data_IF_991205051222
#
_entry.id   IF_991205051222
#
_cell.length_a   1.000
_cell.length_b   1.000
_cell.length_c   1.000
_cell.angle_alpha   90.00
_cell.angle_beta   90.00
_cell.angle_gamma   90.00
#
_symmetry.space_group_name_H-M   'P 1'
#
loop_
_entity.id
_entity.type
_entity.pdbx_description
1 polymer ?
#
# COMPACT_ATOMS: atom_id res chain seq x y z
N UNK A 1 -46.52 -19.96 4.41
CA UNK A 1 -45.90 -21.24 4.16
C UNK A 1 -45.40 -21.42 6.44
N UNK A 2 -45.79 -22.05 6.75
CA UNK A 2 -45.83 -22.27 8.49
C UNK A 2 -44.51 -23.86 7.76
N UNK A 3 -43.49 -23.50 8.00
CA UNK A 3 -42.73 -24.43 7.63
C UNK A 3 -42.06 -25.68 8.66
N UNK A 4 -42.25 -25.47 10.10
CA UNK A 4 -41.59 -25.77 11.24
C UNK A 4 -42.31 -26.38 12.46
N UNK A 5 -43.93 -27.17 12.41
CA UNK A 5 -44.33 -27.49 13.13
C UNK A 5 -44.97 -29.18 13.20
N UNK A 6 -44.70 -30.14 13.94
CA UNK A 6 -45.01 -31.56 13.33
C UNK A 6 -44.41 -32.22 13.33
N UNK A 7 -42.84 -31.82 13.13
CA UNK A 7 -42.00 -32.91 12.49
C UNK A 7 -40.92 -33.35 13.54
N UNK A 8 -40.90 -34.28 14.34
CA UNK A 8 -40.57 -34.66 15.17
C UNK A 8 -38.96 -34.59 15.57
N UNK A 9 -38.35 -34.63 14.56
CA UNK A 9 -37.16 -34.34 14.51
C UNK A 9 -36.65 -33.34 14.16
N UNK A 10 -37.65 -31.69 14.04
CA UNK A 10 -37.22 -30.74 14.36
C UNK A 10 -37.98 -29.72 15.73
N UNK A 11 -38.32 -30.73 16.50
CA UNK A 11 -39.21 -30.24 17.11
C UNK A 11 -38.12 -31.06 18.87
N UNK A 12 -37.62 -32.09 18.39
CA UNK A 12 -36.32 -32.43 18.72
C UNK A 12 -35.39 -31.60 18.34
N UNK A 13 -34.93 -31.17 17.57
CA UNK A 13 -33.48 -29.83 17.40
C UNK A 13 -33.88 -28.57 18.10
N UNK A 14 -34.98 -28.03 18.15
CA UNK A 14 -35.82 -26.80 18.55
C UNK A 14 -35.27 -27.43 20.42
N UNK A 15 -36.06 -28.19 20.86
CA UNK A 15 -36.01 -28.87 22.08
C UNK A 15 -34.07 -28.66 22.87
N UNK A 16 -33.46 -29.13 21.75
CA UNK A 16 -31.85 -29.65 22.27
C UNK A 16 -31.27 -28.29 22.08
N UNK A 17 -31.60 -27.30 21.09
CA UNK A 17 -31.08 -25.96 21.36
C UNK A 17 -31.66 -24.89 22.64
N UNK A 18 -32.88 -25.19 22.42
CA UNK A 18 -33.35 -24.29 23.49
C UNK A 18 -32.61 -25.09 25.06
N UNK A 19 -32.37 -26.09 25.31
CA UNK A 19 -31.88 -26.75 25.94
C UNK A 19 -29.91 -26.50 26.21
N UNK A 20 -29.55 -26.33 25.02
CA UNK A 20 -28.22 -25.95 25.09
C UNK A 20 -28.27 -24.51 25.47
N UNK A 21 -28.83 -23.91 24.92
CA UNK A 21 -29.22 -22.01 25.27
C UNK A 21 -29.38 -21.82 26.88
N UNK A 22 -30.33 -22.72 27.77
CA UNK A 22 -30.70 -22.97 29.17
C UNK A 22 -29.00 -23.07 29.91
N UNK A 23 -28.75 -24.53 29.04
CA UNK A 23 -27.62 -25.12 30.03
C UNK A 23 -26.28 -24.52 30.00
N UNK A 24 -26.00 -23.57 28.97
CA UNK A 24 -24.40 -21.87 28.92
C UNK A 24 -25.52 -21.65 30.22
N UNK A 25 -25.07 -21.80 31.03
CA UNK A 25 -24.72 -20.69 32.20
C UNK A 25 -23.03 -20.74 31.98
N UNK A 26 -22.76 -20.10 30.94
CA UNK A 26 -21.81 -19.63 30.65
C UNK A 26 -21.25 -18.96 31.93
N UNK A 27 -20.44 -19.08 32.47
CA UNK A 27 -19.97 -17.53 33.56
C UNK A 27 -19.78 -16.75 33.13
N UNK A 28 -21.01 -15.54 33.03
CA UNK A 28 -20.85 -14.36 32.27
C UNK A 28 -19.45 -13.73 33.55
N UNK A 29 -18.17 -13.88 32.71
CA UNK A 29 -17.25 -13.83 33.10
C UNK A 29 -17.07 -12.15 32.64
N UNK A 30 -17.91 -11.51 33.56
CA UNK A 30 -17.63 -10.09 33.16
C UNK A 30 -16.33 -9.95 32.76
N UNK A 31 -15.65 -9.99 31.96
CA UNK A 31 -14.17 -9.11 31.82
C UNK A 31 -14.03 -7.93 32.68
N UNK A 32 -13.23 -7.55 33.99
CA UNK A 32 -13.16 -6.95 34.95
C UNK A 32 -12.69 -5.60 34.03
N UNK A 33 -11.44 -5.40 32.58
CA UNK A 33 -12.04 -4.55 32.07
C UNK A 33 -12.73 -4.45 31.01
N UNK A 34 -13.03 -2.96 31.02
CA UNK A 34 -14.16 -2.18 29.81
C UNK A 34 -13.60 -2.72 28.44
N UNK A 35 -14.65 -3.11 27.43
CA UNK A 35 -14.18 -3.29 26.09
C UNK A 35 -13.62 -2.53 25.44
N UNK A 36 -13.57 -1.19 25.81
CA UNK A 36 -12.92 -0.15 25.11
C UNK A 36 -10.96 -0.36 25.96
N UNK A 37 -11.03 -0.12 27.09
CA UNK A 37 -9.52 -0.95 27.38
C UNK A 37 -9.33 -1.92 27.00
N UNK A 38 -9.78 -2.86 26.33
CA UNK A 38 -9.11 -3.92 25.92
C UNK A 38 -8.47 -3.84 24.42
N UNK A 39 -10.02 -3.17 23.77
CA UNK A 39 -9.66 -2.94 22.35
C UNK A 39 -8.38 -1.82 22.20
N UNK A 40 -7.97 -0.81 22.61
CA UNK A 40 -6.92 -0.21 23.20
C UNK A 40 -5.95 -0.87 23.16
N UNK A 41 -5.79 -1.60 24.26
CA UNK A 41 -4.11 -2.37 24.24
C UNK A 41 -4.26 -3.40 23.13
N UNK A 42 -5.04 -4.02 22.77
CA UNK A 42 -5.20 -4.79 21.60
C UNK A 42 -4.71 -3.87 20.03
N UNK A 43 -5.05 -3.00 20.31
CA UNK A 43 -4.47 -1.72 18.85
C UNK A 43 -3.14 -1.40 19.28
N UNK A 44 -3.04 -1.66 20.61
CA UNK A 44 -1.60 -0.74 21.04
C UNK A 44 0.07 -1.58 20.49
N UNK A 45 -0.74 -3.27 21.28
CA UNK A 45 -0.10 -4.25 20.92
C UNK A 45 0.16 -4.51 19.36
N UNK A 46 -0.80 -4.74 18.95
CA UNK A 46 -0.83 -4.88 17.40
C UNK A 46 -0.01 -3.54 16.54
N UNK A 47 -0.04 -2.26 17.02
CA UNK A 47 0.88 -1.38 16.37
C UNK A 47 2.15 -1.65 16.43
N UNK A 48 2.77 -1.98 17.23
CA UNK A 48 4.14 -2.24 18.10
C UNK A 48 4.66 -3.59 17.61
N UNK A 49 3.76 -4.94 17.01
CA UNK A 49 4.31 -5.38 16.33
C UNK A 49 4.71 -5.00 15.15
N UNK A 50 3.55 -4.32 14.31
CA UNK A 50 3.96 -4.01 13.14
C UNK A 50 4.38 -2.96 12.68
N UNK A 51 5.14 -2.14 13.90
CA UNK A 51 6.15 -1.03 13.50
C UNK A 51 7.46 -2.06 13.61
N UNK A 52 7.99 -2.96 14.77
CA UNK A 52 8.77 -3.69 15.04
C UNK A 52 9.20 -4.38 13.67
N UNK A 53 8.28 -5.21 13.01
CA UNK A 53 8.18 -5.86 11.38
C UNK A 53 8.53 -4.70 10.49
N UNK A 54 8.16 -3.52 10.55
CA UNK A 54 8.13 -2.38 9.55
C UNK A 54 9.36 -2.00 9.33
N UNK A 55 10.08 -2.12 10.66
CA UNK A 55 11.72 -1.36 11.09
C UNK A 55 12.84 -2.34 10.45
N UNK A 56 12.14 -3.99 10.90
CA UNK A 56 13.36 -4.85 10.46
C UNK A 56 12.98 -5.88 8.98
N UNK A 57 12.33 -5.18 8.49
CA UNK A 57 12.35 -5.84 7.25
C UNK A 57 13.27 -5.60 6.50
N UNK A 58 13.45 -6.48 5.50
CA UNK A 58 14.09 -5.81 4.07
C UNK A 58 13.47 -5.44 3.03
N UNK A 59 12.05 -5.70 2.62
CA UNK A 59 11.08 -5.17 1.61
C UNK A 59 10.79 -3.89 1.79
N UNK A 60 10.28 -3.03 0.62
CA UNK A 60 9.24 -1.65 1.04
C UNK A 60 10.45 -0.57 1.57
N UNK A 61 11.60 -0.99 1.34
CA UNK A 61 12.09 0.01 1.92
C UNK A 61 12.48 1.60 1.75
N UNK A 62 12.17 1.82 0.10
CA UNK A 62 11.95 3.03 0.12
C UNK A 62 10.77 3.63 0.38
N UNK A 63 9.72 3.13 1.08
CA UNK A 63 8.33 3.58 1.39
C UNK A 63 8.47 3.33 2.71
N UNK A 64 9.22 2.78 3.47
CA UNK A 64 9.96 2.90 5.04
C UNK A 64 10.36 4.27 5.09
N UNK A 65 11.12 4.54 4.40
CA UNK A 65 11.76 5.74 4.08
C UNK A 65 11.32 6.97 3.73
N UNK A 66 9.49 6.80 3.64
CA UNK A 66 8.75 8.24 3.03
C UNK A 66 8.21 8.33 5.00
N UNK A 67 7.59 6.80 4.93
CA UNK A 67 6.62 6.73 6.08
C UNK A 67 7.27 5.46 7.01
N UNK A 68 8.09 5.98 7.75
CA UNK A 68 9.02 5.39 8.79
C UNK A 68 8.15 5.08 9.76
N UNK A 69 6.77 5.38 10.09
CA UNK A 69 6.10 5.38 11.23
C UNK A 69 4.31 4.39 11.04
N UNK A 70 4.13 3.36 11.24
CA UNK A 70 2.98 2.56 11.27
C UNK A 70 1.89 3.68 11.82
N UNK A 71 1.01 3.51 10.44
CA UNK A 71 -0.22 4.12 11.60
C UNK A 71 -1.27 3.63 10.99
N UNK A 72 -2.77 3.84 11.66
CA UNK A 72 -4.37 3.21 11.03
C UNK A 72 -4.57 4.17 10.18
N UNK A 73 -4.35 5.28 9.82
CA UNK A 73 -4.44 6.57 9.03
C UNK A 73 -4.19 6.42 7.61
N UNK A 74 -5.29 6.23 6.73
CA UNK A 74 -4.78 6.54 5.61
C UNK A 74 -3.80 7.33 4.63
N UNK A 75 -3.25 6.98 4.17
CA UNK A 75 -1.70 8.27 3.01
C UNK A 75 -2.72 9.04 2.27
N UNK A 76 -3.55 10.01 1.95
CA UNK A 76 -3.82 10.87 1.17
C UNK A 76 -3.13 10.55 -0.50
N UNK A 77 -2.74 9.70 -0.78
CA UNK A 77 -2.00 9.33 -2.22
C UNK A 77 -2.70 9.72 -3.58
N UNK A 78 -2.62 10.01 -4.24
CA UNK A 78 -3.63 9.24 -5.32
C UNK A 78 -2.95 8.16 -6.10
N UNK A 79 -3.41 7.40 -7.06
CA UNK A 79 -2.93 6.06 -7.77
C UNK A 79 -1.42 6.50 -8.52
N UNK A 80 -1.21 7.44 -9.11
CA UNK A 80 -0.08 7.83 -9.88
C UNK A 80 1.19 8.53 -8.78
N UNK A 81 0.68 8.92 -7.29
CA UNK A 81 1.67 9.36 -6.43
C UNK A 81 1.74 7.99 -6.17
N UNK A 82 1.49 7.33 -5.21
CA UNK A 82 1.62 5.56 -5.45
C UNK A 82 2.32 4.59 -6.16
N UNK A 83 2.05 5.23 -7.22
CA UNK A 83 2.88 4.18 -8.32
C UNK A 83 4.34 4.61 -8.70
N UNK A 84 4.64 6.29 -8.67
CA UNK A 84 6.02 6.46 -8.64
C UNK A 84 6.40 6.17 -7.05
N UNK A 85 5.65 6.31 -5.68
CA UNK A 85 6.87 6.39 -4.70
C UNK A 85 7.28 5.21 -4.62
N UNK A 86 6.48 4.10 -4.83
CA UNK A 86 6.29 2.79 -4.78
C UNK A 86 7.51 2.08 -5.80
N UNK A 87 7.58 3.21 -6.90
CA UNK A 87 8.35 2.55 -8.46
C UNK A 87 7.34 1.63 -9.10
N UNK A 88 6.50 1.60 -9.14
CA UNK A 88 5.37 0.74 -9.60
C UNK A 88 4.87 1.63 -11.47
N UNK A 89 4.31 1.44 -12.19
CA UNK A 89 3.92 1.68 -13.37
C UNK A 89 4.84 1.84 -14.10
N UNK A 90 4.51 2.43 -15.25
CA UNK A 90 5.12 2.79 -16.45
C UNK A 90 7.03 2.92 -16.63
N UNK A 91 7.40 2.23 -15.33
CA UNK A 91 8.67 2.72 -15.64
C UNK A 91 9.67 1.41 -16.04
N UNK A 92 10.65 1.46 -16.52
CA UNK A 92 11.05 0.44 -17.64
C UNK A 92 12.03 -0.54 -16.23
N UNK A 93 12.45 0.13 -15.35
CA UNK A 93 13.16 -0.53 -14.37
C UNK A 93 12.53 -1.47 -13.33
N UNK A 94 10.91 -1.30 -13.55
CA UNK A 94 10.07 -2.06 -12.85
C UNK A 94 9.59 -2.95 -13.92
N UNK A 95 8.94 -3.08 -15.13
CA UNK A 95 8.46 -3.66 -16.31
C UNK A 95 9.65 -4.93 -16.14
N UNK A 96 10.84 -4.34 -16.17
CA UNK A 96 12.07 -5.89 -16.35
C UNK A 96 11.82 -6.53 -15.07
N UNK A 97 12.05 -5.63 -14.02
CA UNK A 97 11.89 -6.87 -12.74
C UNK A 97 10.82 -7.67 -12.94
N UNK A 98 9.78 -7.54 -13.67
CA UNK A 98 8.70 -7.94 -13.69
C UNK A 98 8.74 -9.15 -15.23
N UNK A 99 9.37 -9.08 -15.78
CA UNK A 99 9.71 -9.59 -16.97
C UNK A 99 8.95 -8.96 -17.83
N UNK A 100 8.22 -7.81 -18.09
CA UNK A 100 7.39 -7.66 -18.93
C UNK A 100 8.18 -6.89 -20.51
N UNK A 101 9.08 -6.66 -20.13
CA UNK A 101 9.91 -6.18 -20.97
C UNK A 101 11.71 -6.35 -20.60
N UNK A 102 12.07 -6.53 -21.67
CA UNK A 102 13.83 -6.82 -22.10
C UNK A 102 14.68 -6.00 -21.27
N UNK A 103 14.41 -4.92 -21.28
CA UNK A 103 15.21 -3.68 -20.54
C UNK A 103 14.94 -2.96 -19.68
N UNK A 104 15.55 -2.24 -18.86
CA UNK A 104 15.55 -1.32 -17.52
C UNK A 104 15.64 -0.43 -18.33
N UNK A 105 16.15 0.41 -19.44
CA UNK A 105 16.41 1.00 -19.93
C UNK A 105 15.50 2.17 -20.62
N UNK A 106 15.35 3.84 -20.58
CA UNK A 106 14.78 4.56 -20.76
C UNK A 106 15.06 4.71 -22.52
N UNK A 107 14.11 5.23 -23.12
CA UNK A 107 14.85 5.69 -24.50
C UNK A 107 16.28 6.75 -24.54
N UNK A 108 15.63 7.41 -23.82
CA UNK A 108 17.02 8.45 -23.78
C UNK A 108 18.56 7.66 -22.97
N UNK A 109 18.62 6.64 -22.83
CA UNK A 109 19.51 6.15 -22.85
C UNK A 109 20.03 5.78 -21.17
N UNK A 110 19.27 6.23 -20.21
CA UNK A 110 19.38 5.99 -18.71
C UNK A 110 18.19 5.16 -18.06
N UNK A 111 18.45 4.47 -17.11
CA UNK A 111 17.49 3.40 -16.12
C UNK A 111 16.67 4.37 -15.94
N UNK A 112 15.29 3.60 -16.69
CA UNK A 112 13.51 4.11 -16.71
C UNK A 112 13.07 4.26 -14.95
N UNK A 113 14.09 4.52 -14.02
CA UNK A 113 13.16 4.97 -12.37
C UNK A 113 11.93 5.80 -11.99
N UNK A 114 11.89 6.13 -11.65
CA UNK A 114 11.63 7.50 -11.05
C UNK A 114 12.43 8.45 -11.27
N UNK A 115 12.99 8.22 -10.23
CA UNK A 115 14.02 9.28 -10.25
C UNK A 115 14.84 9.74 -10.91
N UNK A 116 14.46 8.68 -12.39
CA UNK A 116 15.51 9.18 -13.52
C UNK A 116 14.44 10.49 -14.52
N UNK A 117 13.25 9.72 -14.76
CA UNK A 117 12.40 10.89 -14.92
C UNK A 117 11.80 12.18 -14.53
N UNK A 118 11.99 12.07 -13.10
CA UNK A 118 12.18 13.38 -12.64
C UNK A 118 12.84 14.23 -12.30
N UNK A 119 14.10 13.55 -12.44
CA UNK A 119 15.26 14.74 -12.03
C UNK A 119 16.18 14.84 -13.34
N UNK A 120 16.53 13.89 -14.24
CA UNK A 120 17.82 13.89 -14.97
C UNK A 120 17.30 13.52 -16.50
N UNK A 121 16.35 12.71 -17.24
CA UNK A 121 15.58 11.94 -18.30
C UNK A 121 15.57 13.46 -19.46
N UNK A 122 15.92 13.64 -20.45
CA UNK A 122 15.98 14.57 -21.37
C UNK A 122 14.26 14.83 -22.07
N UNK A 123 13.57 13.20 -21.51
CA UNK A 123 12.30 13.53 -22.60
C UNK A 123 11.54 13.90 -21.38
N UNK A 124 11.97 14.38 -20.24
CA UNK A 124 10.60 14.62 -19.31
C UNK A 124 11.21 15.99 -18.88
N UNK A 125 12.30 16.73 -18.93
CA UNK A 125 12.42 18.07 -18.55
C UNK A 125 11.60 19.20 -18.12
N UNK A 126 10.72 19.09 -18.67
CA UNK A 126 9.56 20.13 -17.88
C UNK A 126 9.27 19.85 -16.56
N UNK A 127 9.25 18.79 -16.06
CA UNK A 127 8.94 18.06 -14.62
C UNK A 127 9.44 17.75 -13.78
N UNK A 128 11.36 17.98 -14.02
CA UNK A 128 12.36 18.03 -13.57
C UNK A 128 11.82 18.79 -11.70
N UNK A 129 12.68 18.20 -10.78
CA UNK A 129 12.84 18.30 -9.48
C UNK A 129 14.38 18.83 -9.46
N UNK A 130 14.66 19.31 -8.50
CA UNK A 130 15.98 19.45 -8.01
C UNK A 130 16.59 17.99 -7.50
N UNK A 131 17.46 17.26 -8.55
CA UNK A 131 18.22 16.26 -8.06
C UNK A 131 18.80 16.03 -6.54
N UNK A 132 18.60 14.53 -6.30
CA UNK A 132 19.56 15.07 -5.10
C UNK A 132 20.67 14.35 -5.30
N UNK A 133 21.81 14.24 -4.42
CA UNK A 133 22.80 13.68 -4.27
C UNK A 133 22.85 12.24 -3.74
N UNK A 134 23.27 11.14 -4.42
CA UNK A 134 23.15 9.57 -4.05
C UNK A 134 22.85 9.35 -2.95
N UNK A 135 23.69 9.83 -1.67
CA UNK A 135 23.37 9.92 0.01
C UNK A 135 21.71 10.66 0.63
N UNK A 136 21.47 11.57 -0.27
CA UNK A 136 20.12 12.29 0.16
C UNK A 136 19.13 11.61 -0.47
N UNK A 137 19.14 10.58 -1.60
CA UNK A 137 17.91 9.99 -1.92
C UNK A 137 16.40 9.63 -1.13
N UNK A 138 17.01 9.09 -0.18
CA UNK A 138 15.73 9.05 1.00
C UNK A 138 15.00 9.86 1.63
N UNK A 139 15.89 11.05 1.91
CA UNK A 139 15.49 12.62 2.08
C UNK A 139 14.43 12.93 1.05
N UNK A 140 14.85 13.25 -0.09
CA UNK A 140 14.58 13.72 -1.46
C UNK A 140 13.00 13.22 -1.87
N UNK A 141 12.58 12.38 -1.19
CA UNK A 141 11.55 11.25 -1.75
C UNK A 141 10.29 11.38 -0.73
N UNK A 142 11.08 11.72 0.49
CA UNK A 142 10.62 12.16 1.53
C UNK A 142 9.86 13.72 1.88
N UNK A 143 10.85 14.74 1.17
CA UNK A 143 10.64 15.94 1.27
C UNK A 143 9.76 16.14 -0.39
N UNK A 144 9.72 15.49 -1.14
CA UNK A 144 8.40 15.07 -2.64
C UNK A 144 7.42 14.77 -2.42
N UNK A 145 6.94 14.04 -1.22
CA UNK A 145 5.64 13.35 -0.76
C UNK A 145 4.80 13.92 -0.08
N UNK A 146 5.60 15.20 0.97
CA UNK A 146 4.92 16.18 1.38
C UNK A 146 4.95 16.85 0.89
N UNK A 147 5.40 17.51 -0.37
CA UNK A 147 5.37 19.32 -0.93
C UNK A 147 4.08 18.95 -1.78
N UNK A 148 3.11 19.86 -1.76
CA UNK A 148 2.38 19.59 -2.70
C UNK A 148 2.45 19.89 -4.53
N UNK A 149 3.36 20.69 -4.33
CA UNK A 149 4.27 21.30 -5.54
C UNK A 149 4.52 20.35 -6.93
N UNK A 150 5.41 19.32 -5.78
CA UNK A 150 6.66 17.92 -5.99
C UNK A 150 5.30 17.38 -6.35
N UNK A 151 4.68 16.97 -5.72
CA UNK A 151 3.12 15.88 -5.83
C UNK A 151 2.46 16.22 -7.43
N UNK A 152 2.00 17.76 -7.26
CA UNK A 152 1.51 17.89 -8.79
C UNK A 152 2.18 17.70 -10.20
N UNK A 153 3.79 17.83 -10.00
CA UNK A 153 4.73 17.79 -10.52
C UNK A 153 4.51 16.19 -11.65
N UNK A 154 4.72 15.23 -10.19
CA UNK A 154 4.31 13.63 -10.34
C UNK A 154 3.40 13.62 -10.68
N UNK A 155 2.90 13.94 -10.75
CA UNK A 155 0.91 13.89 -11.31
C UNK A 155 0.86 13.96 -12.70
N UNK A 156 1.67 15.26 -13.15
CA UNK A 156 1.49 15.45 -14.68
C UNK A 156 2.67 14.71 -15.43
N UNK A 157 3.85 14.40 -14.48
CA UNK A 157 4.65 13.58 -14.94
C UNK A 157 4.09 11.77 -15.66
N UNK A 158 3.61 11.52 -14.68
CA UNK A 158 2.89 9.92 -14.70
C UNK A 158 2.06 9.69 -15.87
N UNK A 159 0.75 11.09 -16.14
CA UNK A 159 -0.13 11.19 -17.08
C UNK A 159 0.98 11.32 -18.57
N UNK A 160 1.70 11.89 -18.13
CA UNK A 160 2.60 12.17 -19.93
C UNK A 160 3.04 10.83 -20.10
N UNK A 161 4.23 10.13 -19.33
CA UNK A 161 4.61 8.90 -19.52
C UNK A 161 3.47 7.52 -19.42
N UNK A 162 2.08 8.06 -19.33
CA UNK A 162 1.14 7.13 -19.82
C UNK A 162 0.65 7.52 -21.32
N UNK A 163 0.25 8.75 -21.58
CA UNK A 163 -0.10 8.80 -22.75
C UNK A 163 1.08 8.61 -23.83
N UNK A 164 2.24 9.34 -23.99
CA UNK A 164 3.05 9.16 -24.44
C UNK A 164 3.44 7.15 -24.85
N UNK A 165 3.24 6.41 -24.14
CA UNK A 165 3.60 5.23 -24.10
C UNK A 165 4.36 4.74 -25.29
N UNK A 166 4.02 4.87 -26.75
CA UNK A 166 4.35 4.66 -27.30
C UNK A 166 6.28 4.94 -27.35
N UNK A 167 6.44 6.10 -27.02
CA UNK A 167 7.77 6.85 -27.22
C UNK A 167 8.93 6.17 -26.25
N UNK A 168 8.36 5.33 -24.90
CA UNK A 168 8.67 5.23 -24.10
C UNK A 168 8.87 3.14 -24.12
N UNK A 169 8.40 2.59 -25.26
CA UNK A 169 8.42 1.34 -25.18
C UNK A 169 9.40 1.24 -26.59
N UNK A 170 10.83 0.42 -26.30
CA UNK A 170 11.55 -0.11 -27.09
C UNK A 170 10.39 -1.13 -28.37
N UNK A 171 11.47 -0.51 -29.49
CA UNK A 171 10.41 -1.30 -30.59
C UNK A 171 10.58 -2.47 -30.54
N UNK A 172 9.64 -3.40 -31.23
CA UNK A 172 9.49 -4.33 -31.24
C UNK A 172 10.29 -5.31 -32.49
N UNK A 173 10.99 -5.91 -32.21
CA UNK A 173 12.42 -6.64 -32.65
C UNK A 173 11.28 -7.19 -33.98
#
# INVERSE_FOLDING_TARGET
MKAHAGYIGNEEADRLAKEAAETENFPENSLELPKSFIKTFLRQKMLATWQMAWDDGNTGRLIHNIIPKVSLDSINWTRNEVSFFTGHGPFPSFLQRFNLVETSFCSCGGIGTPMHYATVCLLTTSYHMAPPSQQHQPIWFRRVSYNSTSRRKIHNLLHFLQRETSLFRPDPN
#
